data_IF_782022492771
#
_entry.id   IF_782022492771
#
_cell.length_a   1.000
_cell.length_b   1.000
_cell.length_c   1.000
_cell.angle_alpha   90.00
_cell.angle_beta   90.00
_cell.angle_gamma   90.00
#
_symmetry.space_group_name_H-M   'P 1'
#
loop_
_entity.id
_entity.type
_entity.pdbx_description
1 polymer ?
#
# COMPACT_ATOMS: atom_id res chain seq x y z
N UNK A 1 5.49 -9.61 -2.46
CA UNK A 1 4.34 -8.86 -2.52
C UNK A 1 4.08 -7.76 -1.75
N UNK A 2 3.05 -6.80 -3.25
CA UNK A 2 3.08 -5.93 -3.74
C UNK A 2 2.26 -5.05 -2.09
N UNK A 3 2.78 -3.84 -2.08
CA UNK A 3 2.09 -3.00 -1.03
C UNK A 3 1.73 -1.37 -1.60
N UNK A 4 0.31 -0.91 -1.38
CA UNK A 4 0.64 0.66 -1.59
C UNK A 4 0.72 1.81 -0.76
N UNK A 5 1.08 2.31 -0.68
CA UNK A 5 0.96 3.64 -0.07
C UNK A 5 0.42 4.83 -0.32
N UNK A 6 -1.35 4.84 -0.14
CA UNK A 6 -2.34 5.85 -0.69
C UNK A 6 -2.30 7.19 0.58
N UNK A 7 -2.53 8.63 -0.56
CA UNK A 7 -2.35 9.77 -0.06
C UNK A 7 -3.98 9.55 0.93
N UNK A 8 -4.71 9.69 1.91
CA UNK A 8 -5.27 9.85 2.47
C UNK A 8 -6.45 11.34 2.14
N UNK A 9 -5.56 12.03 1.74
CA UNK A 9 -6.17 13.66 1.17
C UNK A 9 -6.55 13.31 -0.24
N UNK A 10 -5.54 13.01 -1.55
CA UNK A 10 -5.71 12.74 -2.51
C UNK A 10 -6.27 11.72 -3.47
N UNK A 11 -6.61 10.45 -2.44
CA UNK A 11 -6.32 8.97 -2.72
C UNK A 11 -5.91 8.38 -3.63
N UNK A 12 -4.62 8.98 -3.92
CA UNK A 12 -3.39 8.90 -5.07
C UNK A 12 -2.21 8.01 -3.81
N UNK A 13 -2.06 6.99 -5.55
CA UNK A 13 -0.59 5.84 -4.76
C UNK A 13 0.28 6.33 -4.76
N UNK A 14 1.14 6.68 -3.63
CA UNK A 14 2.26 7.70 -3.81
C UNK A 14 3.58 7.16 -3.89
N UNK A 15 3.23 5.77 -3.23
CA UNK A 15 4.46 4.34 -3.20
C UNK A 15 3.62 3.19 -3.62
N UNK A 16 4.78 2.56 -4.25
CA UNK A 16 4.63 0.96 -4.27
C UNK A 16 6.03 0.01 -4.12
N UNK A 17 5.71 -0.83 -3.01
CA UNK A 17 7.17 -1.31 -2.53
C UNK A 17 6.55 -2.74 -2.82
N UNK A 18 7.44 -3.97 -3.01
CA UNK A 18 7.50 -5.58 -3.05
C UNK A 18 8.22 -6.02 -1.83
N UNK A 19 7.24 -6.59 -0.98
CA UNK A 19 8.13 -7.15 0.25
C UNK A 19 7.75 -8.48 -0.04
N UNK A 20 8.75 -9.40 1.07
CA UNK A 20 8.75 -10.84 1.00
C UNK A 20 7.51 -11.25 1.49
N UNK A 21 6.98 -12.68 0.83
CA UNK A 21 5.57 -13.13 0.97
C UNK A 21 5.03 -13.72 2.75
N UNK A 22 5.99 -13.26 3.58
CA UNK A 22 5.57 -13.80 5.24
C UNK A 22 5.38 -11.73 5.44
N UNK A 23 5.64 -10.98 4.87
CA UNK A 23 5.62 -9.12 5.26
C UNK A 23 3.86 -9.17 5.04
N UNK A 24 2.91 -8.99 6.24
CA UNK A 24 1.51 -8.10 5.84
C UNK A 24 1.64 -7.20 5.91
N UNK A 25 -0.08 -6.61 6.00
CA UNK A 25 -0.04 -5.05 5.93
C UNK A 25 1.01 -4.19 7.45
N UNK A 26 0.84 -5.30 8.76
CA UNK A 26 1.16 -4.50 9.89
C UNK A 26 3.22 -4.25 9.35
N UNK A 27 3.43 -5.40 9.17
CA UNK A 27 4.93 -5.00 8.37
C UNK A 27 5.20 -3.86 7.67
N UNK A 28 4.44 -4.06 6.15
CA UNK A 28 4.74 -2.81 5.29
C UNK A 28 4.21 -1.54 6.15
N UNK A 29 3.35 -1.78 7.07
CA UNK A 29 3.17 -0.19 7.52
C UNK A 29 4.20 0.66 8.30
N UNK A 30 4.86 -0.29 9.13
CA UNK A 30 6.18 -0.30 9.93
C UNK A 30 6.85 -0.03 8.57
N UNK A 31 7.09 -0.45 7.92
CA UNK A 31 8.14 -0.07 6.87
C UNK A 31 8.40 1.05 6.48
N UNK A 32 6.71 1.58 5.98
CA UNK A 32 6.69 3.06 5.40
C UNK A 32 6.61 4.21 6.74
N UNK A 33 6.38 3.75 7.81
CA UNK A 33 6.58 4.36 9.50
C UNK A 33 8.12 5.29 9.36
N UNK A 34 8.87 3.54 9.09
CA UNK A 34 10.30 3.98 9.28
C UNK A 34 10.85 4.68 7.87
N UNK A 35 10.61 4.68 6.72
CA UNK A 35 10.69 5.07 5.64
C UNK A 35 10.63 6.66 5.40
N UNK A 36 9.67 7.25 5.95
CA UNK A 36 9.18 8.41 6.08
C UNK A 36 9.30 9.15 7.56
N UNK A 37 9.86 8.30 8.69
CA UNK A 37 10.30 8.78 9.91
C UNK A 37 9.16 9.58 10.50
N UNK A 38 7.86 9.30 10.09
CA UNK A 38 6.68 9.74 11.07
C UNK A 38 6.20 9.43 12.18
N UNK A 39 5.79 9.99 13.10
CA UNK A 39 5.25 9.17 14.30
C UNK A 39 4.01 8.55 13.60
N UNK A 40 3.62 6.85 14.47
CA UNK A 40 2.33 6.21 13.93
C UNK A 40 0.76 7.14 13.66
N UNK A 41 0.78 7.74 14.44
CA UNK A 41 -0.08 8.75 14.92
C UNK A 41 -0.01 9.49 13.34
N UNK A 42 0.69 10.66 13.00
CA UNK A 42 1.04 11.12 11.94
C UNK A 42 0.80 10.80 10.80
N UNK A 43 1.03 9.45 10.74
CA UNK A 43 1.28 8.87 9.63
C UNK A 43 0.14 8.04 8.73
N UNK A 44 -0.69 7.66 9.99
CA UNK A 44 -2.47 7.01 9.99
C UNK A 44 -3.04 8.07 9.85
N UNK A 45 -2.55 9.42 9.96
CA UNK A 45 -4.20 10.32 9.74
C UNK A 45 -3.79 10.88 7.66
N UNK A 46 -2.47 10.68 7.57
CA UNK A 46 -2.24 11.46 6.37
C UNK A 46 -2.22 10.40 5.33
N UNK A 47 -1.89 9.22 5.48
CA UNK A 47 -1.35 7.60 4.87
C UNK A 47 -2.87 6.24 4.97
N UNK A 48 -2.41 6.34 4.00
CA UNK A 48 -3.22 4.13 4.02
C UNK A 48 -2.59 3.25 3.33
N UNK A 49 -2.53 2.14 3.74
CA UNK A 49 -1.52 1.35 3.30
C UNK A 49 -2.23 -0.08 2.81
N UNK A 50 -2.57 -0.46 1.53
CA UNK A 50 -3.15 -1.32 1.27
C UNK A 50 -2.74 -2.29 0.16
N UNK A 51 -3.01 -4.05 0.07
CA UNK A 51 -2.30 -4.56 -0.86
C UNK A 51 -2.34 -3.99 -2.07
N UNK A 52 -1.84 -3.92 -3.01
CA UNK A 52 -1.70 -4.45 -4.51
C UNK A 52 -2.68 -5.13 -4.86
N UNK A 53 -3.95 -4.71 -5.10
CA UNK A 53 -4.90 -5.32 -5.66
C UNK A 53 -5.35 -5.26 -7.35
N UNK A 54 -4.01 -5.83 -8.05
CA UNK A 54 -3.67 -6.23 -9.47
C UNK A 54 -5.76 -6.43 -10.22
N UNK A 55 -5.97 -5.48 -10.93
CA UNK A 55 -7.88 -5.60 -11.07
C UNK A 55 -7.66 -7.21 -12.04
N UNK A 56 -8.36 -7.75 -11.19
CA UNK A 56 -8.54 -9.03 -12.06
C UNK A 56 -10.25 -9.07 -12.68
N UNK A 57 -9.55 -8.21 -13.51
CA UNK A 57 -10.85 -8.11 -14.94
C UNK A 57 -9.54 -9.04 -16.01
N UNK A 58 -9.34 -10.02 -15.87
CA UNK A 58 -9.36 -10.98 -17.44
C UNK A 58 -9.75 -10.37 -18.29
N UNK A 59 -9.08 -9.74 -19.55
CA UNK A 59 -10.14 -9.56 -20.50
C UNK A 59 -10.47 -10.40 -21.29
N UNK A 60 -11.82 -10.56 -21.33
CA UNK A 60 -12.97 -11.27 -21.81
C UNK A 60 -13.13 -11.71 -23.66
N UNK A 61 -12.13 -12.12 -23.92
CA UNK A 61 -11.80 -12.15 -25.42
C UNK A 61 -13.22 -12.49 -26.16
N UNK A 62 -14.57 -12.79 -25.48
CA UNK A 62 -15.25 -13.75 -26.46
C UNK A 62 -16.51 -13.95 -25.36
N UNK A 63 -17.72 -14.34 -26.01
CA UNK A 63 -18.38 -14.77 -25.02
C UNK A 63 -19.41 -15.64 -26.22
#
# INVERSE_FOLDING_TARGET
MKYNLVSKHSKEVVHTVDLASGVGISGARTYFIGSKKLDEKEFDKLWDVKYYKMSKNPIRWWE
#
